data_IF_743446033065
#
_entry.id   IF_743446033065
#
_cell.length_a   1.000
_cell.length_b   1.000
_cell.length_c   1.000
_cell.angle_alpha   90.00
_cell.angle_beta   90.00
_cell.angle_gamma   90.00
#
_symmetry.space_group_name_H-M   'P 1'
#
loop_
_entity.id
_entity.type
_entity.pdbx_description
1 polymer ?
#
# COMPACT_ATOMS: atom_id res chain seq x y z
N UNK A 1 9.67 -12.46 -8.54
CA UNK A 1 10.49 -12.25 -7.48
C UNK A 1 10.82 -13.20 -6.45
N UNK A 2 10.14 -13.40 -5.68
CA UNK A 2 9.95 -14.08 -4.26
C UNK A 2 9.87 -15.85 -4.82
N UNK A 3 9.59 -15.87 -6.16
CA UNK A 3 9.28 -17.71 -6.91
C UNK A 3 10.40 -18.28 -7.55
N UNK A 4 11.54 -17.64 -7.19
CA UNK A 4 12.97 -17.78 -7.59
C UNK A 4 14.08 -18.28 -6.46
N UNK A 5 13.45 -18.15 -5.43
CA UNK A 5 14.10 -18.05 -4.26
C UNK A 5 14.51 -19.10 -3.50
N UNK A 6 15.47 -19.76 -3.03
CA UNK A 6 15.40 -21.41 -2.44
C UNK A 6 14.37 -21.14 -1.06
N UNK A 7 13.48 -22.06 -0.62
CA UNK A 7 12.88 -22.36 0.47
C UNK A 7 13.19 -21.48 1.90
N UNK A 8 14.37 -21.82 2.54
CA UNK A 8 14.68 -20.83 3.50
C UNK A 8 15.16 -19.58 3.50
N UNK A 9 15.27 -19.16 2.02
CA UNK A 9 15.34 -17.69 1.96
C UNK A 9 14.14 -17.07 1.51
N UNK A 10 13.30 -17.61 1.05
CA UNK A 10 11.94 -17.11 0.52
C UNK A 10 11.00 -16.87 1.96
N UNK A 11 10.95 -17.59 3.13
CA UNK A 11 10.37 -17.76 3.87
C UNK A 11 11.50 -16.41 5.02
N UNK A 12 12.26 -16.16 5.20
CA UNK A 12 12.91 -14.81 5.55
C UNK A 12 12.76 -13.63 5.46
N UNK A 13 12.43 -13.59 4.06
CA UNK A 13 11.87 -12.60 3.28
C UNK A 13 10.31 -12.49 3.23
N UNK A 14 9.64 -13.31 3.81
CA UNK A 14 8.04 -13.17 4.24
C UNK A 14 8.18 -12.99 5.33
N UNK A 15 8.83 -13.22 6.43
CA UNK A 15 8.73 -13.01 7.84
C UNK A 15 9.18 -11.04 7.90
N UNK A 16 10.13 -10.80 7.02
CA UNK A 16 10.89 -9.70 7.32
C UNK A 16 9.63 -8.91 6.53
N UNK A 17 9.14 -8.92 5.16
CA UNK A 17 7.84 -8.12 4.81
C UNK A 17 6.52 -8.36 6.14
N UNK A 18 6.16 -9.02 6.76
CA UNK A 18 4.97 -9.60 7.52
C UNK A 18 5.32 -8.50 9.30
N UNK A 19 6.86 -8.33 9.50
CA UNK A 19 7.19 -7.57 10.04
C UNK A 19 6.75 -5.80 9.74
N UNK A 20 6.98 -5.54 8.79
CA UNK A 20 6.82 -4.33 7.87
C UNK A 20 5.37 -3.72 7.99
N UNK A 21 4.45 -5.00 7.22
CA UNK A 21 3.02 -5.34 7.06
C UNK A 21 2.37 -4.71 9.03
N UNK A 22 2.74 -5.34 10.01
CA UNK A 22 2.76 -5.28 11.82
C UNK A 22 2.66 -3.98 11.56
N UNK A 23 3.56 -2.84 11.23
CA UNK A 23 4.14 -1.35 11.41
C UNK A 23 2.94 -0.19 10.76
N UNK A 24 2.30 -0.94 10.06
CA UNK A 24 1.52 -0.50 9.47
C UNK A 24 0.23 -0.85 9.94
N UNK A 25 -0.32 -1.99 10.66
CA UNK A 25 -1.53 -2.59 11.44
C UNK A 25 -1.74 -1.65 12.77
N UNK A 26 -0.35 -1.37 13.23
CA UNK A 26 -0.21 -0.49 14.64
C UNK A 26 -0.82 0.88 14.22
N UNK A 27 -0.64 1.37 13.08
CA UNK A 27 -0.76 2.87 12.63
C UNK A 27 -2.62 2.88 12.04
N UNK A 28 -2.59 1.92 11.44
CA UNK A 28 -4.30 1.64 11.44
C UNK A 28 -4.73 1.96 12.04
N UNK A 29 -4.45 0.68 13.13
CA UNK A 29 -5.17 0.53 14.53
C UNK A 29 -5.56 1.98 15.19
N UNK A 30 -4.39 2.69 15.45
CA UNK A 30 -4.46 4.36 16.07
C UNK A 30 -5.28 4.84 15.64
N UNK A 31 -5.36 5.34 14.13
CA UNK A 31 -6.07 5.90 13.48
C UNK A 31 -7.42 5.44 13.23
N UNK A 32 -8.11 3.81 13.59
CA UNK A 32 -9.39 3.85 13.40
C UNK A 32 -10.06 3.63 15.28
N UNK A 33 -8.55 3.97 16.00
CA UNK A 33 -9.00 4.39 17.48
C UNK A 33 -9.23 6.02 18.12
N UNK A 34 -8.57 6.97 16.75
CA UNK A 34 -9.10 8.08 16.82
C UNK A 34 -10.28 8.54 16.07
N UNK A 35 -10.66 7.92 15.42
CA UNK A 35 -11.97 8.33 14.41
C UNK A 35 -11.63 8.99 12.68
N UNK A 36 -9.86 9.02 12.79
CA UNK A 36 -9.37 9.61 11.75
C UNK A 36 -9.50 8.44 10.08
N UNK A 37 -9.44 6.99 10.99
CA UNK A 37 -10.06 6.06 9.70
C UNK A 37 -11.40 5.23 9.96
N UNK A 38 -12.02 5.18 9.15
CA UNK A 38 -12.92 3.89 9.10
C UNK A 38 -12.48 2.63 9.47
N UNK A 39 -13.55 1.65 10.47
CA UNK A 39 -12.89 0.67 10.91
C UNK A 39 -12.83 -0.36 9.48
N UNK A 40 -11.53 -1.03 9.53
CA UNK A 40 -11.38 -2.07 8.58
C UNK A 40 -10.62 -3.23 9.28
N UNK A 41 -10.44 -4.53 8.88
CA UNK A 41 -9.21 -5.11 9.12
C UNK A 41 -7.65 -4.34 8.70
N UNK A 42 -7.03 -4.00 10.23
CA UNK A 42 -5.58 -3.68 9.84
C UNK A 42 -4.51 -4.51 9.35
N UNK A 43 -4.65 -5.61 9.55
CA UNK A 43 -3.85 -6.26 8.86
C UNK A 43 -3.74 -6.58 7.13
N UNK A 44 -4.93 -6.97 6.99
CA UNK A 44 -5.26 -7.30 5.41
C UNK A 44 -5.00 -5.61 5.03
N UNK A 45 -5.75 -4.22 5.54
CA UNK A 45 -5.09 -3.08 4.70
C UNK A 45 -3.25 -2.95 4.42
N UNK A 46 -2.84 -3.05 5.81
CA UNK A 46 -1.70 -3.57 5.86
C UNK A 46 -0.73 -4.14 4.74
N UNK A 47 -1.36 -5.49 4.24
CA UNK A 47 -0.83 -5.91 2.81
C UNK A 47 -1.38 -5.07 1.87
N UNK A 48 -2.47 -4.38 1.74
CA UNK A 48 -2.39 -3.69 0.58
C UNK A 48 -1.60 -2.74 0.72
N UNK A 49 -1.11 -1.95 1.83
CA UNK A 49 0.09 -0.73 1.62
C UNK A 49 1.37 -1.23 1.26
N UNK A 50 1.45 -2.42 1.47
CA UNK A 50 2.53 -2.61 1.23
C UNK A 50 2.60 -3.31 -0.19
N UNK A 51 1.80 -3.99 -0.98
CA UNK A 51 1.43 -4.37 -2.05
C UNK A 51 1.29 -2.84 -3.01
N UNK A 52 1.14 -1.93 -2.42
CA UNK A 52 0.88 -0.74 -3.33
C UNK A 52 2.42 -0.02 -3.30
N UNK A 53 3.24 0.34 -1.46
CA UNK A 53 4.59 0.50 -2.31
C UNK A 53 5.58 -0.01 -3.06
N UNK A 54 5.24 -1.41 -3.32
CA UNK A 54 6.21 -1.99 -4.21
C UNK A 54 5.59 -2.13 -5.51
N UNK A 55 4.39 -1.99 -5.91
CA UNK A 55 3.80 -1.14 -7.05
C UNK A 55 4.86 -0.32 -7.99
N UNK A 56 4.96 0.92 -6.39
CA UNK A 56 5.34 2.36 -6.94
C UNK A 56 6.69 2.24 -7.42
N UNK A 57 7.40 1.46 -6.81
CA UNK A 57 8.14 1.09 -7.12
C UNK A 57 9.05 0.35 -8.23
N UNK A 58 7.95 -0.34 -8.74
CA UNK A 58 8.29 -1.12 -9.68
C UNK A 58 7.54 0.01 -11.69
N UNK A 59 6.57 1.05 -11.06
CA UNK A 59 5.62 1.47 -11.90
C UNK A 59 6.84 3.23 -12.04
N UNK A 60 7.56 3.15 -11.28
CA UNK A 60 8.43 4.82 -11.24
C UNK A 60 8.65 5.26 -12.53
N UNK A 61 8.90 4.47 -13.32
CA UNK A 61 9.35 5.43 -14.62
C UNK A 61 7.86 5.68 -15.67
N UNK A 62 6.83 5.33 -15.06
CA UNK A 62 5.49 5.53 -15.36
C UNK A 62 5.16 7.00 -14.41
N UNK A 63 5.28 6.60 -13.17
CA UNK A 63 5.23 7.84 -12.29
C UNK A 63 5.96 9.17 -12.62
N UNK A 64 7.47 8.94 -13.37
CA UNK A 64 8.09 10.07 -13.53
C UNK A 64 7.31 10.94 -14.92
N UNK A 65 6.53 10.30 -15.50
CA UNK A 65 6.01 11.20 -16.75
C UNK A 65 4.92 11.97 -16.07
N UNK A 66 4.79 12.48 -14.94
CA UNK A 66 3.66 13.39 -14.37
C UNK A 66 4.07 13.96 -13.21
N UNK A 67 3.78 15.03 -12.68
CA UNK A 67 4.08 15.71 -11.53
C UNK A 67 3.93 14.91 -10.50
N UNK A 68 4.65 14.81 -9.19
CA UNK A 68 5.12 13.98 -8.41
C UNK A 68 3.65 14.02 -7.43
N UNK A 69 3.02 15.01 -7.34
CA UNK A 69 2.04 15.00 -6.54
C UNK A 69 0.68 14.27 -7.23
N UNK A 70 0.53 14.32 -8.32
CA UNK A 70 -0.15 13.50 -9.43
C UNK A 70 -0.16 12.11 -9.71
N UNK A 71 1.09 11.66 -9.63
CA UNK A 71 1.69 10.13 -9.19
C UNK A 71 0.98 9.63 -7.49
N UNK A 72 1.09 10.32 -6.77
CA UNK A 72 0.93 10.07 -5.05
C UNK A 72 -0.24 10.27 -5.14
N UNK A 73 -1.45 11.18 -5.57
CA UNK A 73 -2.61 10.95 -5.49
C UNK A 73 -3.22 9.84 -6.34
N UNK A 74 -2.75 9.29 -7.08
CA UNK A 74 -3.17 7.89 -8.46
C UNK A 74 -3.17 6.54 -7.00
N UNK A 75 -1.80 6.75 -6.40
CA UNK A 75 -1.79 5.76 -5.84
C UNK A 75 -2.52 5.96 -4.43
N UNK A 76 -2.75 7.05 -3.59
CA UNK A 76 -3.32 6.80 -2.55
C UNK A 76 -4.69 6.93 -2.60
N UNK A 77 -5.34 7.76 -4.06
CA UNK A 77 -6.85 7.53 -4.17
C UNK A 77 -7.46 5.56 -3.91
N UNK A 78 -6.83 4.56 -4.42
CA UNK A 78 -6.97 3.56 -4.22
C UNK A 78 -6.98 2.80 -2.83
N UNK A 79 -6.41 3.27 -2.08
CA UNK A 79 -6.45 3.01 -0.74
C UNK A 79 -7.34 3.91 0.13
N UNK A 80 -7.36 5.18 0.01
CA UNK A 80 -8.23 5.93 0.80
C UNK A 80 -9.94 6.10 0.50
N UNK A 81 -9.99 5.84 -1.09
CA UNK A 81 -11.32 5.63 -1.19
C UNK A 81 -11.95 4.74 -1.92
N UNK A 82 -10.99 3.51 -2.72
CA UNK A 82 -11.53 2.56 -3.35
C UNK A 82 -10.80 2.38 -4.61
N UNK A 83 -10.52 0.96 -5.38
CA UNK A 83 -10.23 1.07 -6.41
C UNK A 83 -11.15 1.69 -7.63
N UNK A 84 -12.27 1.19 -7.43
CA UNK A 84 -13.74 1.78 -8.58
C UNK A 84 -13.58 3.54 -8.29
N UNK A 85 -12.77 4.23 -7.07
CA UNK A 85 -13.03 5.76 -6.93
C UNK A 85 -12.42 6.20 -8.18
N UNK A 86 -13.08 7.74 -8.76
CA UNK A 86 -13.06 8.58 -9.99
C UNK A 86 -12.01 9.84 -9.15
N UNK A 87 -12.45 10.12 -7.95
CA UNK A 87 -11.84 11.54 -7.31
C UNK A 87 -10.22 11.46 -7.91
N UNK A 88 -9.77 11.19 -7.73
CA UNK A 88 -8.04 11.65 -8.38
C UNK A 88 -7.89 11.98 -9.95
N UNK A 89 -9.10 11.26 -11.08
CA UNK A 89 -9.16 11.53 -12.10
C UNK A 89 -9.19 13.04 -12.51
N UNK A 90 -10.05 13.60 -11.15
CA UNK A 90 -10.91 15.01 -11.70
C UNK A 90 -12.13 14.88 -12.30
N UNK A 91 -13.02 13.76 -12.08
CA UNK A 91 -13.93 13.74 -12.70
C UNK A 91 -14.55 13.85 -11.66
N UNK A 92 -15.83 14.80 -11.10
CA UNK A 92 -17.17 15.04 -10.47
C UNK A 92 -18.55 14.70 -11.34
#
# INVERSE_FOLDING_TARGET
ALSGLPPRVRTTMIDRSNRIARRFAGMLSDGIAEGSIRAIDPLVASQALMALQNAAFDMRKWASTMPREQAIAYYASTLAFGLFDDNALGRN
#
